data_IF_396575220687
#
_entry.id   IF_396575220687
#
_cell.length_a   1.000
_cell.length_b   1.000
_cell.length_c   1.000
_cell.angle_alpha   90.00
_cell.angle_beta   90.00
_cell.angle_gamma   90.00
#
_symmetry.space_group_name_H-M   'P 1'
#
loop_
_entity.id
_entity.type
_entity.pdbx_description
1 polymer ?
#
# COMPACT_ATOMS: atom_id res chain seq x y z
N UNK A 1 31.60 17.68 -41.85
CA UNK A 1 30.80 18.17 -40.62
C UNK A 1 30.54 16.72 -40.46
N UNK A 2 30.81 16.26 -39.08
CA UNK A 2 31.24 14.79 -38.89
C UNK A 2 29.72 14.20 -38.34
N UNK A 3 29.05 13.40 -38.55
CA UNK A 3 28.75 12.43 -38.45
C UNK A 3 28.88 12.03 -37.11
N UNK A 4 28.51 12.26 -36.04
CA UNK A 4 29.29 11.66 -34.58
C UNK A 4 28.46 10.22 -34.67
N UNK A 5 29.14 8.69 -34.21
CA UNK A 5 28.30 7.71 -34.19
C UNK A 5 28.48 7.95 -32.43
N UNK A 6 27.18 7.37 -32.08
CA UNK A 6 26.60 7.20 -30.74
C UNK A 6 27.21 5.75 -30.11
N UNK A 7 28.38 5.95 -29.01
CA UNK A 7 28.62 5.14 -28.57
C UNK A 7 28.14 4.76 -27.22
N UNK A 8 27.45 3.17 -27.42
CA UNK A 8 27.03 3.15 -25.98
C UNK A 8 27.07 3.07 -24.81
N UNK A 9 25.98 2.94 -24.05
CA UNK A 9 25.98 3.42 -22.74
C UNK A 9 25.49 2.17 -22.24
N UNK A 10 27.03 1.09 -21.88
CA UNK A 10 25.67 0.22 -21.12
C UNK A 10 26.04 0.61 -20.37
N UNK A 11 24.49 1.00 -19.04
CA UNK A 11 24.72 0.45 -17.25
C UNK A 11 23.88 -0.52 -17.07
N UNK A 12 23.85 -1.50 -16.62
CA UNK A 12 24.16 -1.93 -15.32
C UNK A 12 22.73 -1.29 -14.72
N UNK A 13 21.77 -1.89 -13.90
CA UNK A 13 21.41 -2.78 -13.43
C UNK A 13 20.27 -3.51 -14.08
N UNK A 14 20.24 -4.52 -13.42
CA UNK A 14 19.15 -5.26 -13.05
C UNK A 14 18.04 -4.90 -11.85
N UNK A 15 17.51 -3.75 -12.88
CA UNK A 15 16.22 -3.18 -11.77
C UNK A 15 14.74 -3.50 -12.33
N UNK A 16 14.82 -4.69 -11.91
CA UNK A 16 13.09 -5.36 -12.13
C UNK A 16 12.51 -3.98 -11.63
N UNK A 17 11.26 -3.57 -11.81
CA UNK A 17 10.47 -2.68 -11.47
C UNK A 17 10.52 -2.97 -9.88
N UNK A 18 11.10 -2.25 -9.01
CA UNK A 18 10.91 -2.48 -7.57
C UNK A 18 9.59 -1.88 -7.57
N UNK A 19 8.72 -2.84 -7.28
CA UNK A 19 7.80 -2.20 -6.53
C UNK A 19 7.21 -0.94 -5.57
N UNK A 20 7.87 0.45 -6.13
CA UNK A 20 8.26 1.20 -4.40
C UNK A 20 7.23 0.78 -3.24
N UNK A 21 8.04 0.99 -2.17
CA UNK A 21 7.64 0.65 -1.10
C UNK A 21 6.86 1.80 -0.58
N UNK A 22 5.98 2.18 0.10
CA UNK A 22 4.97 3.17 1.13
C UNK A 22 5.51 2.83 2.56
N UNK A 23 6.88 3.44 3.13
CA UNK A 23 6.80 3.55 4.45
C UNK A 23 5.57 4.08 5.18
N UNK A 24 5.30 3.26 6.60
CA UNK A 24 4.17 3.48 7.28
C UNK A 24 5.52 4.54 8.42
N UNK A 25 6.41 3.91 8.68
CA UNK A 25 7.04 4.70 9.54
C UNK A 25 8.41 4.59 9.42
N UNK A 26 9.74 4.35 10.50
CA UNK A 26 11.04 3.96 10.10
C UNK A 26 11.52 2.74 10.14
N UNK A 27 10.39 2.10 10.41
CA UNK A 27 10.52 0.74 10.64
C UNK A 27 9.80 -0.37 9.85
N UNK A 28 8.51 0.00 9.55
CA UNK A 28 7.10 -0.43 8.82
C UNK A 28 7.05 0.05 7.52
N UNK A 29 6.98 -0.71 6.46
CA UNK A 29 6.31 -0.61 4.93
C UNK A 29 5.45 -1.63 4.54
N UNK A 30 4.75 -1.03 3.35
CA UNK A 30 3.61 -1.56 2.91
C UNK A 30 3.97 -1.75 1.09
N UNK A 31 3.58 -2.75 0.29
CA UNK A 31 3.60 -1.94 -1.08
C UNK A 31 3.46 -1.16 -1.61
N UNK A 32 3.84 -0.79 -3.31
CA UNK A 32 3.15 0.41 -3.79
C UNK A 32 1.60 0.23 -4.13
N UNK A 33 1.10 1.17 -3.80
CA UNK A 33 -0.41 1.85 -4.25
C UNK A 33 -1.14 0.88 -2.91
N UNK A 34 -0.38 0.73 -1.90
CA UNK A 34 -1.45 0.51 -0.95
C UNK A 34 -1.57 1.96 0.02
N UNK A 35 -1.85 1.44 1.58
CA UNK A 35 -2.60 2.46 2.28
C UNK A 35 -2.00 1.97 3.85
N UNK A 36 -1.28 2.73 4.66
CA UNK A 36 -1.16 2.15 5.81
C UNK A 36 -1.62 2.49 6.84
N UNK A 37 -2.51 1.95 7.22
CA UNK A 37 -3.02 1.89 8.86
C UNK A 37 -2.95 1.43 9.77
N UNK A 38 -2.86 1.82 10.81
CA UNK A 38 -2.54 1.53 11.99
C UNK A 38 -3.79 1.38 13.18
N UNK A 39 -3.61 -0.19 13.56
CA UNK A 39 -4.37 -0.79 14.33
C UNK A 39 -4.71 -0.06 15.75
N UNK A 40 -5.79 -0.26 16.40
CA UNK A 40 -6.04 0.33 17.99
C UNK A 40 -5.05 -0.12 18.90
N UNK A 41 -4.13 -0.96 18.76
CA UNK A 41 -2.72 -1.97 19.36
C UNK A 41 -2.20 -1.49 19.17
N UNK A 42 -1.63 -0.90 17.90
CA UNK A 42 -0.76 -0.07 17.35
C UNK A 42 0.09 -0.22 15.98
N UNK A 43 -0.47 -1.32 15.92
CA UNK A 43 0.58 -2.04 15.17
C UNK A 43 -0.01 -1.75 13.45
N UNK A 44 1.14 -2.26 12.61
CA UNK A 44 0.82 -1.65 11.12
C UNK A 44 0.87 -2.50 10.39
N UNK A 45 -0.38 -2.23 9.16
CA UNK A 45 -1.12 -2.86 8.57
C UNK A 45 -1.27 -2.53 7.29
N UNK A 46 -1.44 -3.02 6.39
CA UNK A 46 -1.45 -2.62 4.46
C UNK A 46 -2.97 -2.71 4.28
N UNK A 47 -3.09 -1.27 3.69
CA UNK A 47 -4.64 -1.72 3.12
C UNK A 47 -4.15 -2.10 1.42
N UNK A 48 -4.60 -2.91 0.88
CA UNK A 48 -4.43 -3.17 -0.69
C UNK A 48 -4.81 -1.50 -1.41
N UNK A 49 -5.95 -0.57 -1.02
CA UNK A 49 -6.35 0.42 -2.08
C UNK A 49 -5.89 1.24 -1.29
N UNK A 50 -5.42 1.97 -2.64
CA UNK A 50 -5.06 3.39 -2.67
C UNK A 50 -5.84 4.39 -2.12
N UNK A 51 -5.08 5.45 -0.96
CA UNK A 51 -6.54 6.45 -0.54
C UNK A 51 -7.38 5.36 0.39
N UNK A 52 -7.00 4.55 0.43
CA UNK A 52 -8.44 3.66 1.30
C UNK A 52 -8.72 3.71 2.75
N UNK A 53 -9.50 3.98 3.51
CA UNK A 53 -9.90 3.97 4.77
C UNK A 53 -9.82 2.84 6.22
N UNK A 54 -9.32 3.01 6.75
CA UNK A 54 -9.00 1.95 7.76
C UNK A 54 -10.39 2.01 8.96
N UNK A 55 -10.42 0.80 8.68
CA UNK A 55 -11.96 0.61 9.85
C UNK A 55 -11.49 0.94 10.82
N UNK A 56 -12.18 0.74 12.20
CA UNK A 56 -11.89 1.04 13.57
C UNK A 56 -11.30 -0.38 14.52
N UNK A 57 -11.83 -1.20 13.94
CA UNK A 57 -11.32 -2.86 13.69
C UNK A 57 -10.43 -3.79 13.84
N UNK A 58 -9.11 -2.65 13.20
CA UNK A 58 -8.14 -3.41 12.87
C UNK A 58 -7.29 -4.35 11.89
N UNK A 59 -8.59 -4.66 11.44
CA UNK A 59 -8.52 -5.39 10.05
C UNK A 59 -9.22 -5.46 8.74
N UNK A 60 -10.26 -4.60 8.79
CA UNK A 60 -10.85 -4.20 7.43
C UNK A 60 -10.42 -2.68 7.06
N UNK A 61 -10.37 -2.58 5.39
CA UNK A 61 -10.38 -1.53 4.94
C UNK A 61 -11.74 -1.72 4.00
N UNK A 62 -11.44 0.07 3.34
CA UNK A 62 -12.42 0.24 2.57
C UNK A 62 -11.98 1.18 1.41
N UNK A 63 -12.17 1.28 0.54
CA UNK A 63 -11.41 2.26 -1.11
C UNK A 63 -11.80 3.05 -0.72
N UNK A 64 -11.54 4.17 -1.23
CA UNK A 64 -11.21 5.51 -1.10
C UNK A 64 -12.99 6.18 -1.84
N UNK A 65 -13.36 7.17 -0.98
CA UNK A 65 -14.94 7.39 -0.76
C UNK A 65 -16.29 6.38 0.03
N UNK A 66 -15.54 5.54 0.23
CA UNK A 66 -16.51 4.39 1.22
C UNK A 66 -15.97 4.43 2.69
N UNK A 67 -17.23 4.34 3.21
CA UNK A 67 -16.99 4.34 5.20
C UNK A 67 -17.09 3.13 5.36
N UNK A 68 -16.57 2.26 6.70
CA UNK A 68 -17.07 1.10 7.51
C UNK A 68 -18.27 1.32 8.01
N UNK A 69 -18.92 0.11 7.49
CA UNK A 69 -20.44 0.07 8.36
C UNK A 69 -19.63 -0.67 9.85
N UNK A 70 -20.56 0.03 10.45
CA UNK A 70 -20.70 -0.68 12.55
C UNK A 70 -19.74 -1.83 12.83
N UNK A 71 -20.23 -3.21 11.75
CA UNK A 71 -19.64 -4.37 11.93
C UNK A 71 -18.15 -4.22 11.07
N UNK A 72 -17.43 -3.24 10.42
CA UNK A 72 -16.55 -3.13 9.63
C UNK A 72 -16.06 -4.24 8.51
N UNK A 73 -17.62 -4.75 8.15
CA UNK A 73 -17.47 -6.14 7.05
C UNK A 73 -18.01 -5.65 5.66
N UNK A 74 -18.44 -4.65 5.49
CA UNK A 74 -19.14 -3.61 4.69
C UNK A 74 -18.32 -2.34 4.78
N UNK A 75 -18.69 -1.81 3.33
CA UNK A 75 -18.17 -0.60 2.76
C UNK A 75 -19.44 0.25 2.58
N UNK A 76 -19.65 1.12 2.84
CA UNK A 76 -20.90 2.12 2.54
C UNK A 76 -20.60 3.25 2.12
N UNK A 77 -20.89 3.60 0.81
CA UNK A 77 -20.86 4.90 0.79
C UNK A 77 -22.87 5.46 -0.30
N UNK A 78 -23.33 6.34 0.36
CA UNK A 78 -24.66 6.67 0.17
C UNK A 78 -25.90 5.24 -0.13
N UNK A 79 -25.78 4.60 -1.02
CA UNK A 79 -27.07 3.29 -1.48
C UNK A 79 -25.89 2.20 -1.93
N UNK A 80 -24.57 2.33 -1.50
CA UNK A 80 -23.67 1.56 -2.37
C UNK A 80 -23.16 0.76 -1.30
N UNK A 81 -23.58 -0.72 -0.89
CA UNK A 81 -22.70 -1.56 -0.23
C UNK A 81 -21.76 -2.40 -0.37
N UNK A 82 -20.73 -2.70 -0.44
CA UNK A 82 -19.40 -3.20 -0.80
C UNK A 82 -18.73 -4.31 0.33
N UNK A 83 -18.24 -5.42 -0.13
CA UNK A 83 -17.18 -6.37 1.01
C UNK A 83 -16.57 -5.29 1.28
N UNK A 84 -16.07 -5.14 2.89
CA UNK A 84 -14.73 -4.56 2.99
C UNK A 84 -13.63 -5.27 2.63
N UNK A 85 -12.21 -5.21 2.29
CA UNK A 85 -10.93 -5.68 1.64
C UNK A 85 -10.57 -5.68 3.31
N UNK A 86 -9.60 -6.71 3.24
CA UNK A 86 -8.83 -7.72 4.36
C UNK A 86 -7.47 -6.41 4.47
N UNK A 87 -7.21 -6.33 5.65
CA UNK A 87 -5.80 -5.70 6.06
C UNK A 87 -4.06 -6.92 5.91
N UNK A 88 -2.96 -6.50 5.50
CA UNK A 88 -2.03 -7.52 5.20
C UNK A 88 -0.78 -6.53 6.47
N UNK A 89 -0.68 -8.23 7.02
CA UNK A 89 0.63 -7.34 8.18
C UNK A 89 1.54 -6.46 7.01
N UNK A 90 1.71 -5.28 7.83
CA UNK A 90 3.19 -4.54 7.11
C UNK A 90 4.03 -4.85 7.37
N UNK A 91 4.98 -5.12 6.08
CA UNK A 91 6.03 -5.81 6.59
C UNK A 91 7.30 -4.73 6.90
N UNK A 92 8.44 -5.22 8.59
CA UNK A 92 9.48 -4.74 8.93
C UNK A 92 10.31 -4.57 7.94
N UNK A 93 11.59 -3.40 8.30
CA UNK A 93 12.82 -3.37 7.65
C UNK A 93 13.55 -4.23 8.06
N UNK A 94 13.25 -4.94 9.09
CA UNK A 94 13.81 -5.90 9.40
C UNK A 94 13.39 -7.91 8.79
N UNK A 95 12.13 -7.60 7.96
CA UNK A 95 12.03 -8.45 7.13
C UNK A 95 12.77 -8.33 5.81
N UNK A 96 13.68 -7.53 5.81
CA UNK A 96 14.31 -7.22 4.39
C UNK A 96 15.91 -7.92 4.92
N UNK A 97 16.27 -8.51 5.81
CA UNK A 97 17.29 -8.95 5.98
C UNK A 97 17.27 -10.73 5.90
#
# INVERSE_FOLDING_TARGET
>A
MQETPMMALTETSDGSPEAGVIRCDSQFYCKAGTTCCKDPTGHWNCCPYPLGSCCQDGKHCCEYGFKCSSTSLLCVNGYAEIPSGAREHAKSTEDML
#
